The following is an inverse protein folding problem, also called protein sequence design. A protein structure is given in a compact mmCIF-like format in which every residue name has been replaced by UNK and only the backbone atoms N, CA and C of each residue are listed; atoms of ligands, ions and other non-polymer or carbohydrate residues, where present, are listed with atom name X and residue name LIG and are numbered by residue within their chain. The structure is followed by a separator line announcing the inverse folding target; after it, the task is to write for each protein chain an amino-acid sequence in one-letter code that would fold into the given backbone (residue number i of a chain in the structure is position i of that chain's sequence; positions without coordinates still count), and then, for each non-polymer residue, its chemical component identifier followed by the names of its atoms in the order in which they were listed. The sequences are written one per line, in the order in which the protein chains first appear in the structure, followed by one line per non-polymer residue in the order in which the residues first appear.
data_IF_088120511390
#
_entry.id   IF_088120511390
#
_cell.length_a   1.000
_cell.length_b   1.000
_cell.length_c   1.000
_cell.angle_alpha   90.00
_cell.angle_beta   90.00
_cell.angle_gamma   90.00
#
_symmetry.space_group_name_H-M   'P 1'
#
loop_
_entity.id
_entity.type
_entity.pdbx_description
1 polymer ?
#
# COMPACT_ATOMS: atom_id res chain seq x y z
N UNK A 1 -15.90 4.07 27.69
CA UNK A 1 -15.32 3.24 25.96
C UNK A 1 -15.81 3.75 25.08
N UNK A 2 -15.85 4.30 23.96
CA UNK A 2 -16.17 4.20 22.58
C UNK A 2 -16.48 2.94 21.96
N UNK A 3 -17.17 2.79 21.34
CA UNK A 3 -17.74 1.42 20.47
C UNK A 3 -18.18 1.50 18.96
N UNK A 4 -17.11 0.83 18.06
CA UNK A 4 -17.66 1.45 17.04
C UNK A 4 -17.68 0.13 16.04
N UNK A 5 -18.66 0.62 15.16
CA UNK A 5 -19.07 -1.23 14.13
C UNK A 5 -18.25 -1.64 13.46
N UNK A 6 -18.57 -3.27 13.58
CA UNK A 6 -17.81 -3.54 12.59
C UNK A 6 -18.18 -4.22 11.36
N UNK A 7 -17.26 -3.64 10.41
CA UNK A 7 -17.49 -4.30 8.77
C UNK A 7 -16.44 -5.20 8.22
N UNK A 8 -16.54 -5.62 7.13
CA UNK A 8 -15.87 -6.80 6.78
C UNK A 8 -15.84 -6.99 5.41
N UNK A 9 -14.65 -6.86 4.55
CA UNK A 9 -14.62 -7.11 3.45
C UNK A 9 -14.16 -8.37 2.86
N UNK A 10 -14.41 -8.98 1.75
CA UNK A 10 -13.90 -10.23 1.07
C UNK A 10 -12.70 -10.05 0.95
N UNK A 11 -11.58 -10.93 1.23
CA UNK A 11 -10.33 -11.24 0.78
C UNK A 11 -10.19 -11.38 -0.82
N UNK A 12 -9.55 -10.70 -1.86
CA UNK A 12 -9.57 -11.52 -3.17
C UNK A 12 -9.32 -12.52 -3.43
N UNK A 13 -10.05 -13.70 -4.12
CA UNK A 13 -9.36 -14.65 -4.50
C UNK A 13 -9.75 -15.92 -3.29
N UNK A 14 -10.23 -15.63 -2.40
CA UNK A 14 -10.25 -16.55 -0.87
C UNK A 14 -11.42 -16.56 -0.24
N UNK A 15 -11.82 -17.35 1.03
CA UNK A 15 -13.26 -17.21 1.53
C UNK A 15 -12.69 -16.27 2.87
N UNK A 16 -11.77 -15.89 3.17
CA UNK A 16 -11.34 -14.92 4.38
C UNK A 16 -12.35 -13.60 4.05
N UNK A 17 -12.15 -13.36 5.17
CA UNK A 17 -12.80 -11.90 5.49
C UNK A 17 -11.96 -11.19 5.80
N UNK A 18 -11.40 -9.84 5.99
CA UNK A 18 -11.05 -8.59 6.35
C UNK A 18 -11.85 -7.59 7.38
N UNK A 19 -11.65 -8.25 8.58
CA UNK A 19 -12.38 -7.09 9.39
C UNK A 19 -11.87 -5.72 9.75
N UNK A 20 -12.69 -5.12 9.31
CA UNK A 20 -12.42 -3.49 9.80
C UNK A 20 -13.37 -2.90 10.95
N UNK A 21 -12.83 -2.62 11.79
CA UNK A 21 -13.28 -1.12 12.76
C UNK A 21 -13.60 -0.44 12.49
N UNK A 22 -14.80 0.49 12.03
CA UNK A 22 -15.20 1.76 11.67
C UNK A 22 -15.36 2.67 12.41
N UNK A 23 -14.16 3.41 12.98
CA UNK A 23 -12.99 3.88 13.70
C UNK A 23 -13.38 5.53 12.90
N UNK A 24 -14.17 5.51 11.87
CA UNK A 24 -14.72 6.88 11.22
C UNK A 24 -16.45 6.94 11.33
N UNK A 25 -16.82 6.02 11.99
CA UNK A 25 -18.15 5.76 12.24
C UNK A 25 -19.03 6.99 13.66
N UNK A 26 -19.68 7.75 12.90
CA UNK A 26 -20.13 9.13 13.75
C UNK A 26 -21.01 9.82 12.75
N UNK A 27 -21.50 10.53 13.69
CA UNK A 27 -22.85 12.00 13.29
C UNK A 27 -21.64 12.91 11.88
N UNK A 28 -22.00 13.05 11.20
CA UNK A 28 -21.70 13.73 10.26
C UNK A 28 -19.84 14.01 10.07
N UNK A 29 -19.15 13.01 10.44
CA UNK A 29 -17.96 12.57 10.09
C UNK A 29 -17.00 13.48 11.27
N UNK A 30 -17.49 13.95 12.04
CA UNK A 30 -16.90 14.58 13.17
C UNK A 30 -17.08 14.22 14.77
N UNK A 31 -17.54 13.26 14.97
CA UNK A 31 -17.75 12.77 16.34
C UNK A 31 -17.41 11.15 16.14
N UNK A 32 -15.68 10.72 15.46
CA UNK A 32 -15.52 9.46 15.42
C UNK A 32 -14.13 9.53 16.28
N UNK A 33 -13.69 8.33 16.86
CA UNK A 33 -12.54 8.62 17.06
C UNK A 33 -10.77 8.73 16.21
N UNK A 34 -11.17 8.68 14.58
CA UNK A 34 -10.54 9.20 13.94
C UNK A 34 -10.52 10.60 13.62
N UNK A 35 -11.79 11.30 13.63
CA UNK A 35 -11.77 12.90 13.42
C UNK A 35 -10.88 13.24 14.85
N UNK A 36 -10.86 13.02 15.97
CA UNK A 36 -10.00 13.62 17.02
C UNK A 36 -8.40 12.91 16.42
N UNK A 37 -7.97 12.32 15.55
CA UNK A 37 -6.59 12.07 15.37
C UNK A 37 -5.81 12.89 14.62
N UNK A 38 -5.14 13.61 14.39
CA UNK A 38 -4.64 14.72 13.70
C UNK A 38 -4.18 14.08 12.32
N UNK A 39 -4.56 14.63 10.99
CA UNK A 39 -4.00 13.84 9.89
C UNK A 39 -2.42 14.26 9.85
N UNK A 40 -2.02 15.85 10.20
CA UNK A 40 -0.91 16.23 9.37
C UNK A 40 0.62 16.23 11.09
N UNK A 41 0.23 15.86 11.84
CA UNK A 41 0.60 16.32 13.33
C UNK A 41 0.48 14.97 14.07
N UNK A 42 1.98 14.68 14.74
CA UNK A 42 2.20 13.86 15.22
C UNK A 42 3.03 13.95 16.50
N UNK A 43 2.47 13.77 18.11
CA UNK A 43 2.97 14.85 19.05
C UNK A 43 3.61 16.34 18.62
N UNK A 44 3.22 17.10 17.88
CA UNK A 44 2.77 18.49 17.61
C UNK A 44 3.43 18.55 16.63
N UNK A 45 4.80 17.51 16.11
CA UNK A 45 5.49 17.92 14.81
C UNK A 45 4.74 17.26 13.61
N UNK A 46 4.94 17.93 12.46
CA UNK A 46 4.61 17.49 10.95
C UNK A 46 4.53 16.62 10.49
N UNK A 47 3.64 15.78 10.24
CA UNK A 47 4.09 14.59 10.01
C UNK A 47 3.72 14.35 8.19
N UNK A 48 3.96 13.45 7.71
CA UNK A 48 4.37 13.43 6.11
C UNK A 48 4.24 12.16 5.96
N UNK A 49 3.61 10.76 5.81
CA UNK A 49 3.58 9.63 5.65
C UNK A 49 3.84 9.62 3.85
N UNK A 50 5.05 9.32 3.97
CA UNK A 50 5.79 9.11 2.32
C UNK A 50 6.03 7.79 2.04
N UNK A 51 5.54 7.29 1.36
CA UNK A 51 5.39 5.89 0.79
C UNK A 51 6.81 5.78 -0.34
N UNK A 52 7.59 4.59 -0.56
CA UNK A 52 8.41 4.17 -1.09
C UNK A 52 7.59 4.03 -2.66
N UNK A 53 8.38 4.25 -4.11
CA UNK A 53 7.72 4.08 -5.14
C UNK A 53 8.26 2.94 -6.05
N UNK A 54 7.58 2.62 -6.75
CA UNK A 54 8.20 1.72 -7.88
C UNK A 54 9.69 1.64 -8.34
N UNK A 55 9.62 3.46 -8.53
CA UNK A 55 10.80 4.07 -9.22
C UNK A 55 11.83 3.60 -8.20
N UNK A 56 11.73 3.24 -6.72
CA UNK A 56 12.71 3.29 -6.05
C UNK A 56 13.31 2.04 -5.97
N UNK A 57 12.60 1.47 -6.50
CA UNK A 57 13.49 -0.33 -6.52
C UNK A 57 13.96 -0.18 -7.66
N UNK A 58 13.64 0.71 -8.64
CA UNK A 58 14.20 0.90 -10.15
C UNK A 58 15.14 1.03 -9.86
N UNK A 59 15.16 2.17 -9.18
CA UNK A 59 16.95 3.15 -8.55
C UNK A 59 18.25 1.81 -8.17
N UNK A 60 17.64 1.30 -7.52
CA UNK A 60 18.03 0.14 -6.35
C UNK A 60 18.81 -0.48 -6.96
N UNK A 61 17.69 -1.27 -8.21
CA UNK A 61 18.46 -2.36 -9.16
C UNK A 61 19.38 -1.66 -10.07
N UNK A 62 19.42 -0.41 -10.45
CA UNK A 62 19.94 0.40 -11.48
C UNK A 62 21.31 0.55 -10.65
N UNK A 63 21.66 0.52 -9.68
CA UNK A 63 22.70 0.82 -8.60
C UNK A 63 23.71 -0.49 -8.93
N UNK A 64 22.69 -1.70 -8.53
CA UNK A 64 23.04 -3.25 -8.41
C UNK A 64 23.70 -4.06 -9.43
N UNK A 65 22.90 -3.36 -10.65
CA UNK A 65 23.15 -3.31 -12.16
C UNK A 65 22.11 -4.95 -12.51
N UNK A 66 22.40 -4.73 -13.84
CA UNK A 66 21.59 -5.75 -14.45
C UNK A 66 21.87 -7.60 -14.31
N UNK A 67 20.94 -8.18 -13.95
CA UNK A 67 21.45 -9.94 -13.59
C UNK A 67 21.09 -9.55 -11.86
N UNK A 68 21.36 -8.53 -11.49
CA UNK A 68 21.19 -8.46 -9.72
C UNK A 68 19.62 -9.27 -9.33
N UNK A 69 19.72 -9.59 -8.08
CA UNK A 69 18.55 -10.68 -7.62
C UNK A 69 17.96 -9.19 -6.46
N UNK A 70 16.39 -9.81 -7.37
CA UNK A 70 15.58 -8.75 -6.15
C UNK A 70 15.18 -9.65 -5.10
N UNK A 71 14.67 -9.76 -3.77
CA UNK A 71 14.32 -10.22 -3.17
C UNK A 71 13.16 -9.41 -2.32
N UNK A 72 12.26 -10.35 -1.60
CA UNK A 72 11.26 -9.56 -1.04
C UNK A 72 10.70 -10.33 -0.19
N UNK A 73 9.96 -9.84 1.26
CA UNK A 73 9.39 -10.13 2.46
C UNK A 73 8.44 -9.47 2.64
N UNK A 74 7.15 -10.19 3.65
CA UNK A 74 5.76 -9.01 3.66
C UNK A 74 5.63 -9.93 5.23
N UNK A 75 5.44 -8.75 5.84
CA UNK A 75 4.57 -9.09 7.23
C UNK A 75 2.83 -9.10 7.41
N UNK A 76 3.35 -10.42 8.24
CA UNK A 76 1.69 -11.49 8.66
C UNK A 76 1.13 -10.89 9.11
N UNK A 77 -0.08 -9.90 8.56
CA UNK A 77 -1.17 -9.48 9.75
C UNK A 77 0.02 -8.02 10.07
N UNK A 78 0.49 -7.12 9.26
CA UNK A 78 1.29 -6.59 10.19
C UNK A 78 0.64 -5.24 10.86
N UNK A 79 -0.66 -4.57 11.28
CA UNK A 79 -0.65 -3.75 11.84
C UNK A 79 -1.33 -4.78 13.02
N UNK A 80 -1.69 -5.70 13.07
CA UNK A 80 -1.82 -6.86 14.21
C UNK A 80 -0.57 -7.02 15.33
N UNK A 81 0.58 -6.78 14.94
CA UNK A 81 1.54 -6.95 15.71
C UNK A 81 2.09 -5.73 15.89
N UNK A 82 1.64 -4.98 15.97
CA UNK A 82 1.98 -3.52 16.92
C UNK A 82 1.06 -3.35 18.18
N UNK A 83 1.33 -3.25 18.87
CA UNK A 83 0.35 -3.14 20.45
C UNK A 83 -0.03 -1.79 20.37
N UNK A 84 -0.92 -1.49 20.90
CA UNK A 84 -1.80 -0.17 21.05
C UNK A 84 -1.41 0.08 22.68
N UNK A 85 -1.21 1.40 22.69
CA UNK A 85 -0.92 2.23 24.53
C UNK A 85 -2.26 1.96 24.96
N UNK A 86 -2.21 0.99 26.49
CA UNK A 86 -3.54 0.73 26.73
C UNK A 86 -4.34 1.81 27.24
N UNK A 87 -3.45 3.18 27.20
CA UNK A 87 -3.72 4.48 27.56
C UNK A 87 -5.48 4.42 26.78
N UNK A 88 -5.41 4.08 25.32
CA UNK A 88 -5.93 4.25 24.36
C UNK A 88 -6.86 3.19 24.04
N UNK A 89 -6.95 1.88 24.61
CA UNK A 89 -7.71 0.86 24.77
C UNK A 89 -9.40 1.44 24.85
N UNK A 90 -9.60 2.30 25.59
CA UNK A 90 -11.31 2.58 25.74
C UNK A 90 -11.42 2.97 24.37
N UNK A 91 -10.44 3.29 23.32
CA UNK A 91 -11.12 4.58 21.69
C UNK A 91 -11.23 3.48 20.85
N UNK A 92 -10.96 1.98 21.00
CA UNK A 92 -10.92 1.33 20.30
C UNK A 92 -11.55 -0.36 20.29
N UNK A 93 -13.13 0.17 20.95
CA UNK A 93 -14.12 -0.59 21.49
C UNK A 93 -14.55 -1.41 20.50
N UNK A 94 -15.49 -2.32 20.16
CA UNK A 94 -16.13 -2.54 19.48
C UNK A 94 -17.46 -3.95 20.46
N UNK A 95 -18.46 -4.20 19.86
CA UNK A 95 -19.77 -4.89 20.06
C UNK A 95 -19.61 -6.26 19.20
N UNK A 96 -19.68 -7.16 19.81
CA UNK A 96 -19.76 -8.65 19.45
C UNK A 96 -20.82 -9.79 19.57
N UNK A 97 -21.53 -10.01 19.61
CA UNK A 97 -22.86 -10.94 20.26
C UNK A 97 -22.60 -10.44 21.51
N UNK A 98 -23.43 -9.06 21.49
CA UNK A 98 -23.71 -8.54 23.13
C UNK A 98 -22.64 -8.68 24.48
N UNK A 99 -21.57 -9.16 23.88
CA UNK A 99 -20.57 -8.64 24.20
C UNK A 99 -19.29 -7.59 24.17
N UNK A 100 -18.62 -7.08 24.81
CA UNK A 100 -17.76 -5.59 24.57
C UNK A 100 -16.44 -6.62 24.30
N UNK A 101 -15.90 -5.67 23.43
CA UNK A 101 -14.15 -5.74 23.25
C UNK A 101 -13.54 -4.80 23.01
N UNK A 102 -12.39 -4.61 22.79
CA UNK A 102 -11.55 -4.17 22.39
C UNK A 102 -10.07 -4.40 21.39
N UNK A 103 -9.42 -3.94 21.22
CA UNK A 103 -8.32 -4.10 19.95
C UNK A 103 -7.12 -3.72 21.00
N UNK A 104 -6.24 -4.45 21.26
CA UNK A 104 -5.08 -4.43 21.87
C UNK A 104 -3.54 -3.74 21.16
N UNK A 105 -3.78 -4.21 19.32
CA UNK A 105 -3.12 -3.78 18.65
C UNK A 105 -3.44 -3.33 17.67
N UNK A 106 -3.12 -2.65 16.76
CA UNK A 106 -3.51 -1.93 15.95
C UNK A 106 -4.99 -2.46 14.81
N UNK A 107 -5.77 -1.25 14.47
CA UNK A 107 -7.01 -1.83 14.01
C UNK A 107 -7.27 -1.48 12.56
N UNK A 108 -7.30 -2.12 11.73
CA UNK A 108 -7.69 -2.15 10.33
C UNK A 108 -8.81 -0.80 10.49
N UNK A 109 -8.69 0.12 9.91
CA UNK A 109 -9.70 1.62 10.09
C UNK A 109 -9.11 2.51 10.92
N UNK A 110 -8.16 2.31 11.67
CA UNK A 110 -7.47 3.30 12.42
C UNK A 110 -6.80 4.32 11.49
N UNK A 111 -7.00 5.82 11.51
CA UNK A 111 -6.27 6.70 10.83
C UNK A 111 -4.83 6.60 10.77
N UNK A 112 -3.82 6.32 11.92
CA UNK A 112 -2.64 6.76 12.40
C UNK A 112 -2.15 5.26 11.76
N UNK A 113 -2.59 4.34 11.95
CA UNK A 113 -2.25 2.82 11.68
C UNK A 113 -1.51 2.73 10.50
N UNK A 114 -1.62 2.96 9.59
CA UNK A 114 -0.67 3.12 8.37
C UNK A 114 0.65 3.88 8.52
N UNK A 115 0.43 5.19 9.19
CA UNK A 115 1.85 5.71 9.50
C UNK A 115 2.70 5.41 10.69
N UNK A 116 2.22 4.24 11.93
CA UNK A 116 2.91 3.42 12.59
C UNK A 116 3.54 2.38 12.38
N UNK A 117 2.98 1.86 11.33
CA UNK A 117 3.33 0.68 10.59
C UNK A 117 4.43 0.84 9.59
N UNK A 118 4.26 2.34 8.72
CA UNK A 118 5.42 2.62 8.05
C UNK A 118 6.64 2.98 8.85
N UNK A 119 6.12 3.38 10.38
CA UNK A 119 7.33 3.98 10.68
C UNK A 119 8.23 2.80 11.38
N UNK A 120 7.61 1.55 11.93
CA UNK A 120 8.24 0.03 12.40
C UNK A 120 9.24 -0.24 11.13
N UNK A 121 8.22 -0.19 10.07
CA UNK A 121 9.43 -0.87 8.95
C UNK A 121 10.31 -0.24 8.30
N UNK A 122 10.01 1.01 8.89
CA UNK A 122 11.53 2.62 8.81
C UNK A 122 12.44 1.62 9.62
N UNK A 123 12.25 1.81 10.61
CA UNK A 123 13.34 1.17 11.71
C UNK A 123 13.92 -0.07 11.54
N UNK A 124 13.24 -0.87 10.80
CA UNK A 124 13.82 -2.27 10.46
C UNK A 124 14.73 -1.61 9.02
N UNK A 125 13.99 -1.03 8.14
CA UNK A 125 15.03 -0.65 6.72
C UNK A 125 16.49 0.43 7.59
N UNK A 126 16.49 0.98 9.07
CA UNK A 126 17.52 2.12 9.19
C UNK A 126 17.89 0.66 9.74
N UNK A 127 17.58 0.01 10.26
CA UNK A 127 19.10 -1.21 10.97
C UNK A 127 19.71 -2.22 10.12
N UNK A 128 18.83 -2.62 8.91
CA UNK A 128 19.20 -3.16 7.68
C UNK A 128 20.58 -2.72 6.86
N UNK A 129 20.52 -1.13 6.75
CA UNK A 129 21.05 -0.36 6.32
C UNK A 129 22.24 0.28 7.01
N UNK A 130 22.14 0.38 8.58
CA UNK A 130 23.06 0.86 9.38
C UNK A 130 24.28 -0.38 9.49
N UNK A 131 23.60 -1.36 9.96
CA UNK A 131 24.37 -2.52 10.45
C UNK A 131 24.96 -3.43 9.06
N UNK A 132 23.98 -3.87 8.26
CA UNK A 132 23.89 -4.70 6.85
C UNK A 132 24.74 -4.31 5.92
N UNK A 133 24.48 -2.80 5.18
CA UNK A 133 25.00 -1.87 3.82
C UNK A 133 23.66 -2.59 3.22
N UNK A 134 23.09 -3.04 3.74
CA UNK A 134 21.59 -3.61 3.21
C UNK A 134 20.44 -2.34 3.29
N UNK A 135 20.41 -1.54 1.75
CA UNK A 135 18.91 -1.35 1.73
C UNK A 135 18.07 -1.70 1.09
N UNK A 136 16.73 -1.29 1.64
CA UNK A 136 15.74 -2.30 1.46
C UNK A 136 14.50 -0.77 1.04
N UNK A 137 13.49 -1.61 0.51
CA UNK A 137 12.42 -0.28 -0.41
C UNK A 137 11.59 -1.17 0.30
N UNK A 138 10.57 -0.48 1.81
CA UNK A 138 9.85 -0.16 2.06
C UNK A 138 8.14 0.01 2.43
N UNK A 139 7.12 -0.85 1.64
CA UNK A 139 6.09 -0.16 1.85
C UNK A 139 4.80 -0.70 2.52
N UNK A 140 4.28 -0.19 3.73
CA UNK A 140 3.77 -0.39 5.09
C UNK A 140 4.67 -1.60 4.94
N UNK A 141 3.92 -2.98 5.13
CA UNK A 141 4.06 -4.53 5.58
C UNK A 141 4.73 -5.14 4.07
N UNK A 142 5.14 -4.44 3.18
CA UNK A 142 5.88 -5.12 1.66
C UNK A 142 7.57 -4.63 2.12
N UNK A 143 8.02 -5.33 1.94
CA UNK A 143 9.36 -5.13 2.04
C UNK A 143 10.82 -5.45 0.74
N UNK A 144 10.72 -4.75 -0.06
CA UNK A 144 11.82 -5.42 -1.69
C UNK A 144 13.14 -4.96 -1.06
N UNK A 145 13.87 -5.52 -1.08
CA UNK A 145 15.51 -5.31 -1.51
C UNK A 145 16.46 -6.04 -3.28
N UNK A 146 17.17 -5.78 -3.19
CA UNK A 146 17.67 -5.89 -4.56
C UNK A 146 19.74 -6.11 -4.09
N UNK A 147 20.05 -7.30 -4.83
CA UNK A 147 21.78 -7.23 -4.53
C UNK A 147 22.41 -8.16 -5.60
N UNK A 148 23.77 -8.13 -6.07
CA UNK A 148 24.34 -8.82 -6.61
C UNK A 148 24.23 -10.16 -6.27
N UNK A 149 24.72 -11.21 -7.19
CA UNK A 149 24.33 -12.76 -6.94
C UNK A 149 24.78 -13.70 -5.62
N UNK A 150 26.30 -13.33 -5.68
CA UNK A 150 26.89 -13.04 -4.33
C UNK A 150 26.28 -13.13 -3.58
N UNK A 151 25.62 -11.80 -3.51
CA UNK A 151 24.98 -11.52 -1.51
C UNK A 151 23.92 -11.91 -1.71
N UNK A 152 23.13 -11.80 -2.51
CA UNK A 152 21.23 -11.81 -2.02
C UNK A 152 20.86 -12.50 -1.48
N UNK A 153 21.34 -13.53 -1.46
CA UNK A 153 20.98 -14.95 -0.47
C UNK A 153 20.86 -14.87 0.81
N UNK A 154 22.71 -14.55 1.43
CA UNK A 154 23.16 -13.77 2.68
C UNK A 154 21.58 -12.13 2.86
N UNK A 155 21.67 -11.42 2.19
CA UNK A 155 20.65 -10.23 2.05
C UNK A 155 19.33 -10.61 2.80
N UNK A 156 18.89 -11.44 1.83
CA UNK A 156 17.33 -12.21 1.93
C UNK A 156 17.94 -12.76 3.45
N UNK A 157 18.50 -13.76 3.96
CA UNK A 157 18.76 -14.00 5.00
C UNK A 157 18.68 -13.47 6.46
N UNK A 158 19.72 -12.34 6.25
CA UNK A 158 19.66 -11.33 7.27
C UNK A 158 18.50 -10.27 7.11
N UNK A 159 17.02 -10.01 6.07
CA UNK A 159 16.07 -9.44 6.21
C UNK A 159 15.23 -9.67 7.38
N UNK A 160 15.47 -11.74 6.95
CA UNK A 160 14.36 -12.23 7.69
C UNK A 160 15.05 -12.28 9.28
N UNK A 161 16.04 -12.83 9.92
CA UNK A 161 16.91 -12.46 11.19
C UNK A 161 16.68 -11.04 11.93
N UNK A 162 16.66 -10.22 10.80
CA UNK A 162 16.14 -8.71 11.57
C UNK A 162 14.72 -8.62 11.90
N UNK A 163 13.98 -8.95 10.96
CA UNK A 163 12.53 -9.13 11.12
C UNK A 163 12.10 -9.78 12.31
N UNK A 164 12.75 -11.17 12.51
CA UNK A 164 12.57 -12.02 13.71
C UNK A 164 13.17 -10.85 15.12
N UNK A 165 13.86 -11.01 14.97
CA UNK A 165 14.96 -10.01 16.02
C UNK A 165 13.95 -8.86 16.35
N UNK A 166 13.49 -8.49 15.50
CA UNK A 166 12.52 -6.90 16.05
C UNK A 166 11.23 -7.72 16.59
N UNK A 167 10.89 -8.91 16.33
CA UNK A 167 9.65 -9.66 16.99
C UNK A 167 8.14 -9.28 15.86
N UNK A 168 8.86 -9.30 14.60
CA UNK A 168 7.68 -8.78 13.50
C UNK A 168 7.64 -10.63 12.82
N UNK A 169 6.77 -10.99 12.97
CA UNK A 169 6.17 -12.53 11.93
C UNK A 169 6.19 -12.10 10.61
N UNK A 170 6.68 -12.95 9.71
CA UNK A 170 6.65 -12.68 8.51
C UNK A 170 5.71 -13.87 7.82
N UNK A 171 5.11 -13.66 6.69
CA UNK A 171 4.43 -14.04 5.61
C UNK A 171 5.04 -15.28 4.62
N UNK A 172 5.63 -16.21 4.52
CA UNK A 172 6.50 -17.05 4.51
C UNK A 172 5.95 -17.35 2.71
N UNK A 173 4.84 -17.27 2.59
CA UNK A 173 3.79 -17.68 1.62
C UNK A 173 3.66 -16.73 0.51
N UNK A 174 4.27 -15.20 0.94
CA UNK A 174 4.31 -14.24 -0.04
C UNK A 174 5.70 -13.33 -0.03
N UNK A 175 6.76 -14.62 0.55
CA UNK A 175 8.10 -14.25 0.62
C UNK A 175 8.39 -14.70 -1.14
N UNK A 176 9.61 -13.52 -1.42
CA UNK A 176 10.21 -13.92 -2.85
C UNK A 176 11.64 -14.31 -2.72
N UNK A 177 11.73 -15.53 -2.75
CA UNK A 177 13.46 -15.36 -2.38
C UNK A 177 14.65 -14.41 -3.85
N UNK A 178 15.52 -14.65 -3.38
CA UNK A 178 16.19 -13.90 -4.31
C UNK A 178 16.39 -13.99 -5.68
N UNK A 179 15.76 -13.79 -6.59
CA UNK A 179 15.52 -13.71 -8.00
C UNK A 179 15.59 -12.47 -8.89
N UNK A 180 16.15 -12.89 -10.44
CA UNK A 180 15.54 -11.89 -11.06
C UNK A 180 14.58 -11.28 -11.78
N UNK A 181 13.53 -12.35 -11.03
CA UNK A 181 12.31 -11.53 -11.97
C UNK A 181 11.14 -12.05 -10.42
N UNK A 182 10.37 -10.11 -10.02
CA UNK A 182 10.01 -10.15 -8.84
C UNK A 182 8.78 -9.40 -9.02
N UNK A 183 7.81 -9.84 -8.38
CA UNK A 183 6.79 -9.17 -8.39
C UNK A 183 6.18 -8.09 -6.89
N UNK A 184 6.65 -6.30 -7.06
CA UNK A 184 6.59 -6.02 -6.02
C UNK A 184 5.29 -4.67 -6.76
N UNK A 185 4.83 -4.16 -5.44
CA UNK A 185 3.83 -3.13 -5.79
C UNK A 185 2.30 -3.33 -6.87
N UNK A 186 2.23 -4.81 -7.16
CA UNK A 186 1.96 -5.15 -8.44
C UNK A 186 2.41 -5.23 -10.29
N UNK A 187 4.00 -4.89 -10.14
CA UNK A 187 4.58 -4.83 -10.88
C UNK A 187 5.93 -5.20 -11.30
N UNK A 188 5.94 -6.47 -12.12
CA UNK A 188 7.24 -7.47 -12.46
C UNK A 188 7.97 -6.58 -12.96
N UNK A 189 9.24 -7.48 -12.00
CA UNK A 189 10.72 -6.86 -11.82
C UNK A 189 11.44 -7.35 -12.98
N UNK A 190 12.34 -7.59 -14.47
CA UNK A 190 12.73 -8.42 -14.56
C UNK A 190 14.17 -7.44 -14.65
N UNK A 191 15.12 -7.93 -13.93
CA UNK A 191 16.61 -7.45 -13.97
C UNK A 191 18.08 -7.77 -15.00
N UNK A 192 17.50 -9.02 -15.68
CA UNK A 192 17.92 -9.36 -17.02
C UNK A 192 17.60 -8.11 -17.91
N UNK A 193 16.78 -8.29 -18.41
CA UNK A 193 16.02 -7.48 -20.01
C UNK A 193 15.68 -5.75 -18.84
N UNK A 194 16.17 -5.72 -17.98
CA UNK A 194 15.93 -4.42 -17.20
C UNK A 194 14.65 -3.93 -17.60
N UNK A 195 13.71 -4.46 -17.67
CA UNK A 195 12.25 -3.72 -18.08
C UNK A 195 11.33 -4.31 -16.76
N UNK A 196 10.21 -3.84 -16.93
CA UNK A 196 8.73 -3.70 -15.74
C UNK A 196 7.81 -4.32 -16.18
N UNK A 197 6.92 -4.61 -16.29
CA UNK A 197 5.71 -5.53 -16.30
C UNK A 197 4.63 -5.55 -15.45
N UNK A 198 3.18 -5.21 -16.10
CA UNK A 198 2.17 -5.01 -15.77
C UNK A 198 1.37 -6.56 -15.47
N UNK A 199 1.12 -6.98 -14.39
CA UNK A 199 1.09 -8.45 -14.42
C UNK A 199 -0.40 -8.98 -15.26
N UNK A 200 -0.56 -9.68 -15.82
CA UNK A 200 -1.40 -10.34 -17.24
C UNK A 200 -2.67 -9.87 -16.58
N UNK A 201 -3.14 -10.34 -15.23
CA UNK A 201 -4.46 -10.25 -14.92
C UNK A 201 -4.79 -8.53 -15.00
N UNK A 202 -4.00 -8.30 -14.38
CA UNK A 202 -4.04 -6.62 -13.92
C UNK A 202 -4.50 -5.83 -15.38
N UNK A 203 -3.54 -6.43 -16.37
CA UNK A 203 -3.83 -5.54 -17.87
C UNK A 203 -5.02 -5.98 -18.14
N UNK A 204 -5.31 -7.38 -18.10
CA UNK A 204 -7.13 -7.70 -18.70
C UNK A 204 -7.78 -6.96 -18.07
N UNK A 205 -7.90 -6.19 -16.65
CA UNK A 205 -8.87 -6.15 -15.88
C UNK A 205 -8.64 -4.40 -16.80
N UNK A 206 -7.74 -3.98 -16.78
CA UNK A 206 -7.46 -2.67 -17.03
C UNK A 206 -7.62 -2.50 -18.43
N UNK A 207 -7.34 -3.14 -19.55
CA UNK A 207 -8.31 -3.20 -20.99
C UNK A 207 -9.63 -3.64 -21.19
N UNK A 208 -10.33 -4.08 -19.89
CA UNK A 208 -11.71 -4.39 -20.02
C UNK A 208 -12.29 -3.11 -19.52
N UNK A 209 -11.42 -2.47 -18.50
CA UNK A 209 -12.30 -1.18 -18.20
C UNK A 209 -12.09 0.06 -19.37
N UNK A 210 -10.74 -0.14 -20.09
CA UNK A 210 -10.84 0.95 -21.04
C UNK A 210 -11.63 0.68 -22.06
N UNK A 211 -11.49 -0.50 -22.42
CA UNK A 211 -13.17 -0.72 -23.81
C UNK A 211 -14.27 -0.46 -23.19
N UNK A 212 -14.89 -0.72 -22.09
CA UNK A 212 -15.85 -0.22 -21.39
C UNK A 212 -16.14 1.28 -21.63
N UNK A 213 -15.13 2.14 -21.04
CA UNK A 213 -14.76 3.62 -21.48
C UNK A 213 -15.10 3.99 -22.43
N UNK A 214 -14.64 3.45 -24.02
CA UNK A 214 -15.01 4.15 -25.02
C UNK A 214 -16.07 3.90 -25.66
N UNK A 215 -16.89 3.18 -24.88
CA UNK A 215 -18.59 3.12 -25.15
C UNK A 215 -19.27 4.30 -24.39
N UNK A 216 -18.62 4.57 -23.20
CA UNK A 216 -19.28 4.99 -22.28
C UNK A 216 -19.53 6.89 -22.54
N UNK A 217 -20.89 6.96 -22.77
CA UNK A 217 -21.28 8.49 -23.50
C UNK A 217 -20.84 10.07 -22.11
N UNK A 218 -21.55 9.12 -20.79
CA UNK A 218 -21.27 9.59 -19.48
C UNK A 218 -20.72 8.95 -18.42
N UNK A 219 -20.28 10.21 -17.69
CA UNK A 219 -19.36 9.22 -16.37
C UNK A 219 -19.68 10.34 -15.21
N UNK A 220 -19.46 9.66 -13.99
CA UNK A 220 -19.55 10.75 -12.85
C UNK A 220 -18.22 10.77 -12.24
N UNK A 221 -17.96 12.06 -11.27
CA UNK A 221 -16.62 12.07 -10.60
C UNK A 221 -15.71 10.65 -10.44
N UNK A 222 -16.61 9.69 -9.45
CA UNK A 222 -16.42 9.43 -8.60
C UNK A 222 -15.31 7.79 -10.03
N UNK A 223 -16.12 7.41 -11.42
CA UNK A 223 -15.82 6.89 -12.55
C UNK A 223 -14.55 7.25 -13.00
N UNK A 224 -14.19 8.52 -13.33
CA UNK A 224 -12.61 8.85 -13.93
C UNK A 224 -12.04 8.69 -12.91
N UNK A 225 -12.59 9.16 -11.50
CA UNK A 225 -11.05 8.81 -10.47
C UNK A 225 -10.72 7.22 -10.50
N UNK A 226 -11.41 5.93 -10.67
CA UNK A 226 -11.22 4.98 -10.72
C UNK A 226 -10.51 5.12 -12.04
N UNK A 227 -10.91 5.07 -13.43
CA UNK A 227 -9.97 5.07 -14.64
C UNK A 227 -8.68 5.50 -14.49
N UNK A 228 -8.35 6.73 -13.80
CA UNK A 228 -7.31 7.39 -13.99
C UNK A 228 -6.23 6.80 -12.87
N UNK A 229 -6.84 6.41 -11.78
CA UNK A 229 -6.14 5.56 -10.17
C UNK A 229 -5.56 4.19 -11.51
N UNK A 230 -6.47 3.81 -11.93
CA UNK A 230 -5.58 2.47 -12.81
C UNK A 230 -4.77 2.93 -13.64
N UNK A 231 -5.11 4.09 -14.56
CA UNK A 231 -3.81 4.51 -15.96
C UNK A 231 -3.02 5.72 -15.42
N UNK A 232 -2.62 5.94 -14.22
CA UNK A 232 -1.77 6.11 -13.44
C UNK A 232 -1.03 4.57 -13.18
N UNK A 233 -1.35 3.83 -12.13
CA UNK A 233 -0.60 2.99 -12.11
C UNK A 233 0.24 2.04 -13.40
N UNK A 234 -0.55 1.92 -14.80
CA UNK A 234 0.11 1.70 -15.76
C UNK A 234 1.12 3.05 -16.23
N UNK A 235 0.86 3.90 -16.01
CA UNK A 235 1.64 5.07 -16.31
C UNK A 235 3.21 5.21 -15.47
N UNK A 236 3.36 4.22 -14.21
CA UNK A 236 4.86 3.63 -13.43
C UNK A 236 5.85 2.95 -14.37
N UNK A 237 4.80 2.24 -15.32
CA UNK A 237 5.93 1.09 -16.21
C UNK A 237 6.19 2.10 -17.42
N UNK A 238 5.23 2.64 -18.01
CA UNK A 238 4.98 3.28 -19.55
C UNK A 238 5.07 4.78 -18.82
N UNK A 239 6.78 5.21 -18.79
CA UNK A 239 6.21 6.90 -18.72
C UNK A 239 6.06 7.78 -19.39
N UNK A 240 5.79 7.76 -20.63
CA UNK A 240 5.46 8.34 -21.83
C UNK A 240 3.68 8.60 -21.26
N UNK A 241 3.10 7.58 -20.98
CA UNK A 241 1.57 7.37 -20.49
C UNK A 241 1.28 8.54 -19.74
N UNK A 242 2.27 9.46 -18.79
CA UNK A 242 1.61 10.52 -17.96
C UNK A 242 1.18 11.42 -18.56
N UNK A 243 1.62 12.03 -19.88
CA UNK A 243 0.94 12.44 -20.44
C UNK A 243 -0.74 12.89 -20.93
N UNK A 244 -1.10 11.31 -21.21
CA UNK A 244 -2.49 10.87 -20.89
C UNK A 244 -3.12 11.55 -20.07
N UNK A 245 -2.56 10.80 -18.65
CA UNK A 245 -3.12 11.11 -17.59
C UNK A 245 -3.07 12.34 -17.13
N UNK A 246 -2.14 13.19 -17.63
CA UNK A 246 -2.37 14.50 -17.28
C UNK A 246 -3.49 15.32 -17.63
N UNK A 247 -3.45 14.99 -19.16
CA UNK A 247 -5.13 15.54 -19.79
C UNK A 247 -6.48 15.14 -19.23
N UNK A 248 -6.44 13.84 -18.45
CA UNK A 248 -7.58 13.41 -17.81
C UNK A 248 -7.87 13.65 -16.38
N UNK A 249 -6.25 14.86 -15.81
CA UNK A 249 -6.21 15.02 -14.30
C UNK A 249 -6.80 16.58 -14.25
N UNK A 250 -6.39 17.48 -15.99
CA UNK A 250 -7.29 18.67 -16.70
C UNK A 250 -8.25 18.47 -16.62
N UNK A 251 -8.84 17.16 -16.85
CA UNK A 251 -10.49 16.97 -17.16
C UNK A 251 -11.15 16.89 -15.71
N UNK A 252 -10.42 16.10 -15.14
CA UNK A 252 -11.12 15.70 -13.32
C UNK A 252 -11.18 17.06 -13.06
N UNK A 253 -10.40 18.15 -12.75
CA UNK A 253 -10.47 19.54 -12.06
C UNK A 253 -11.73 20.08 -12.88
N UNK A 254 -12.47 20.18 -13.83
CA UNK A 254 -13.25 20.42 -14.24
C UNK A 254 -14.60 20.07 -13.35
N UNK A 255 -14.78 18.76 -12.29
CA UNK A 255 -16.09 18.66 -11.91
C UNK A 255 -15.79 19.24 -10.74
N UNK A 256 -15.01 19.96 -10.31
CA UNK A 256 -15.21 20.92 -9.37
C UNK A 256 -15.23 20.02 -7.31
N UNK A 257 -14.62 18.89 -7.66
CA UNK A 257 -14.64 17.91 -6.35
C UNK A 257 -16.71 17.20 -6.44
N UNK A 258 -17.49 18.07 -7.11
CA UNK A 258 -18.95 17.77 -7.32
C UNK A 258 -19.02 16.09 -7.68
N UNK A 259 -19.96 15.28 -6.96
CA UNK A 259 -20.64 14.06 -7.73
C UNK A 259 -21.66 14.36 -8.63
N UNK A 260 -21.16 15.00 -9.71
CA UNK A 260 -21.82 15.49 -11.09
C UNK A 260 -21.46 14.61 -12.20
N UNK A 261 -22.06 13.91 -13.17
CA UNK A 261 -22.01 13.45 -14.46
C UNK A 261 -21.87 14.50 -15.32
N UNK A 262 -20.88 13.78 -16.23
CA UNK A 262 -20.51 15.07 -17.61
C UNK A 262 -20.35 13.77 -18.58
N UNK A 263 -20.59 14.59 -19.74
CA UNK A 263 -20.43 13.79 -20.91
C UNK A 263 -18.78 13.37 -21.48
N UNK A 264 -18.52 12.25 -21.69
CA UNK A 264 -17.14 12.02 -21.78
C UNK A 264 -16.40 12.56 -23.46
N UNK A 265 -15.74 13.16 -22.95
CA UNK A 265 -14.80 13.77 -24.19
C UNK A 265 -14.71 12.64 -25.46
N UNK A 266 -14.67 12.62 -26.88
CA UNK A 266 -14.25 11.72 -27.46
C UNK A 266 -13.05 11.92 -28.20
N UNK A 267 -11.74 12.91 -27.60
CA UNK A 267 -10.57 13.24 -27.97
C UNK A 267 -9.94 13.44 -26.91
N UNK A 268 -9.80 12.57 -25.65
CA UNK A 268 -8.96 12.68 -24.96
C UNK A 268 -8.29 11.65 -25.05
#
# INVERSE_FOLDING_TARGET
MVISPLNSVPKKDTLDRRVILDLSFGVDGENSVNSHICKDLYLDNPIKVSYPSVDSLVELIRRKGSGSLCLKRDLKRAYRQIPICPGDWHLVGFSWENHIFFDRVLSIGLRSAAYICQKVTNAVSFILDAHYDLQIVNYLDDLAGCDVQEKAFDAYAIMGEVLDNCGLEESVEKATPPSTSMVFLGILFDTVSCTLFITKDRLEEILGLVKSWLQKDKCSLRDLQSLLGKLHFVSSCVRPGRLFVSRLLVWLRTFGGQNITKRVPKYI
#
